data_IF_364742422034
#
_entry.id   IF_364742422034
#
_cell.length_a   1.000
_cell.length_b   1.000
_cell.length_c   1.000
_cell.angle_alpha   90.00
_cell.angle_beta   90.00
_cell.angle_gamma   90.00
#
_symmetry.space_group_name_H-M   'P 1'
#
loop_
_entity.id
_entity.type
_entity.pdbx_description
1 polymer ?
#
# COMPACT_ATOMS: atom_id res chain seq x y z
N UNK A 1 2.77 2.67 0.17
CA UNK A 1 2.92 1.22 0.90
C UNK A 1 2.83 2.09 2.59
N UNK A 2 2.11 0.95 3.11
CA UNK A 2 1.58 1.46 4.75
C UNK A 2 2.42 -0.11 4.86
N UNK A 3 3.76 0.55 5.64
CA UNK A 3 4.65 -0.60 6.32
C UNK A 3 4.41 0.10 7.84
N UNK A 4 3.91 -2.05 8.46
CA UNK A 4 3.88 -1.31 9.83
C UNK A 4 5.12 -2.57 10.49
N UNK A 5 6.06 -1.46 11.06
CA UNK A 5 7.43 -2.32 11.42
C UNK A 5 8.04 -1.36 12.30
N UNK A 6 8.52 -1.83 13.63
CA UNK A 6 9.21 -0.93 14.42
C UNK A 6 10.79 -0.27 14.13
N UNK A 7 11.03 -0.10 14.72
CA UNK A 7 12.81 0.36 14.23
C UNK A 7 13.35 -0.26 14.58
N UNK A 8 14.42 -0.85 13.19
CA UNK A 8 15.15 -2.17 13.64
C UNK A 8 16.13 -2.86 12.56
N UNK A 9 16.65 -3.90 12.10
CA UNK A 9 17.11 -4.09 11.25
C UNK A 9 16.31 -4.96 10.15
N UNK A 10 15.17 -5.31 10.63
CA UNK A 10 14.13 -6.11 9.61
C UNK A 10 13.37 -4.73 8.77
N UNK A 11 13.51 -4.22 9.07
CA UNK A 11 12.73 -2.67 8.63
C UNK A 11 13.86 -1.91 7.57
N UNK A 12 14.93 -1.92 8.37
CA UNK A 12 15.95 -1.45 7.54
C UNK A 12 16.45 -2.01 6.08
N UNK A 13 16.76 -3.54 6.08
CA UNK A 13 16.81 -4.25 5.27
C UNK A 13 15.54 -4.08 4.07
N UNK A 14 14.24 -3.39 4.54
CA UNK A 14 13.39 -3.74 3.52
C UNK A 14 13.06 -2.35 2.58
N UNK A 15 14.04 -1.07 3.70
CA UNK A 15 14.39 -0.01 3.17
C UNK A 15 15.85 0.56 2.32
N UNK A 16 16.62 -0.44 2.25
CA UNK A 16 17.43 -0.27 1.72
C UNK A 16 17.44 -0.93 0.16
N UNK A 17 16.43 -1.99 0.13
CA UNK A 17 15.47 -2.86 -1.13
C UNK A 17 15.03 -1.17 -2.09
N UNK A 18 14.85 -0.62 -1.51
CA UNK A 18 13.94 0.69 -2.04
C UNK A 18 15.12 1.58 -2.96
N UNK A 19 16.38 1.28 -2.34
CA UNK A 19 17.17 1.60 -3.48
C UNK A 19 16.94 1.85 -4.88
N UNK A 20 16.55 0.54 -5.20
CA UNK A 20 15.95 0.28 -6.90
C UNK A 20 14.91 1.14 -7.64
N UNK A 21 14.30 2.17 -6.18
CA UNK A 21 12.97 2.61 -7.17
C UNK A 21 13.83 4.05 -7.71
N UNK A 22 13.18 4.35 -8.99
CA UNK A 22 14.30 5.48 -9.60
C UNK A 22 13.49 6.60 -9.62
N UNK A 23 13.14 6.80 -7.84
CA UNK A 23 12.51 8.49 -7.76
C UNK A 23 13.75 8.87 -6.44
N UNK A 24 14.22 10.15 -6.57
CA UNK A 24 14.88 10.89 -5.31
C UNK A 24 14.20 10.61 -4.00
N UNK A 25 14.52 9.86 -2.91
CA UNK A 25 14.14 9.75 -1.73
C UNK A 25 13.92 10.80 -0.89
N UNK A 26 12.93 11.39 0.26
CA UNK A 26 12.28 12.37 0.76
C UNK A 26 11.95 11.90 2.60
N UNK A 27 12.60 12.14 2.81
CA UNK A 27 12.13 11.89 4.08
C UNK A 27 10.91 13.12 4.93
N UNK A 28 10.36 12.36 5.11
CA UNK A 28 8.51 13.28 5.69
C UNK A 28 8.64 13.17 7.36
N UNK A 29 8.33 13.87 8.17
CA UNK A 29 7.77 13.42 9.41
C UNK A 29 6.13 14.05 9.91
N UNK A 30 5.90 13.52 10.87
CA UNK A 30 4.23 14.28 11.38
C UNK A 30 4.39 16.12 11.14
N UNK A 31 5.54 16.25 11.68
CA UNK A 31 5.32 17.59 11.92
C UNK A 31 5.97 18.84 10.76
N UNK A 32 6.16 18.07 9.99
CA UNK A 32 6.63 18.67 8.21
C UNK A 32 5.45 19.61 8.08
N UNK A 33 6.21 20.91 8.04
CA UNK A 33 4.88 22.40 7.67
C UNK A 33 4.87 22.30 6.42
N UNK A 34 3.59 22.96 5.15
CA UNK A 34 3.71 23.60 4.41
C UNK A 34 4.52 23.91 3.64
N UNK A 35 5.63 24.71 3.76
CA UNK A 35 6.42 25.55 3.45
C UNK A 35 8.04 24.28 2.67
N UNK A 36 7.93 23.26 3.68
CA UNK A 36 9.08 22.37 2.82
C UNK A 36 7.92 21.47 2.09
N UNK A 37 6.57 21.26 1.97
CA UNK A 37 5.60 20.53 1.63
C UNK A 37 5.87 21.21 -0.21
N UNK A 38 5.49 22.19 -0.03
CA UNK A 38 5.16 23.09 -1.47
C UNK A 38 5.94 23.99 -1.64
N UNK A 39 6.81 24.40 -0.62
CA UNK A 39 7.84 25.69 -0.80
C UNK A 39 7.47 26.91 -0.65
N UNK A 40 7.98 28.11 -0.65
CA UNK A 40 7.72 29.40 -0.07
C UNK A 40 8.63 30.49 -0.62
N UNK A 41 8.58 31.68 0.09
CA UNK A 41 9.39 32.59 -0.31
C UNK A 41 10.22 32.17 0.30
N UNK A 42 11.50 32.34 -0.57
CA UNK A 42 13.36 32.82 -0.30
C UNK A 42 13.48 33.67 0.27
N UNK A 43 13.32 34.07 1.63
CA UNK A 43 13.40 35.76 2.00
C UNK A 43 15.44 36.09 1.85
N UNK A 44 16.05 35.24 1.59
CA UNK A 44 17.25 35.48 1.70
C UNK A 44 18.04 35.75 -0.14
N UNK A 45 17.71 35.24 -0.74
CA UNK A 45 17.24 35.04 -1.95
C UNK A 45 16.58 36.61 -2.37
N UNK A 46 15.39 36.54 -2.14
CA UNK A 46 14.83 37.69 -2.48
C UNK A 46 15.60 38.89 -2.32
N UNK A 47 15.88 39.06 -0.81
CA UNK A 47 16.47 40.04 -0.73
C UNK A 47 18.04 40.43 -1.76
N UNK A 48 18.18 39.48 -1.39
CA UNK A 48 19.75 39.73 -2.68
C UNK A 48 19.26 39.90 -3.96
N UNK A 49 18.34 39.39 -4.71
CA UNK A 49 17.92 39.90 -5.88
C UNK A 49 16.99 41.20 -6.50
N UNK A 50 16.19 41.20 -5.18
CA UNK A 50 16.11 42.68 -5.37
C UNK A 50 14.35 42.20 -6.27
N UNK A 51 13.81 40.76 -6.15
CA UNK A 51 12.54 40.70 -6.80
C UNK A 51 12.43 38.99 -6.08
N UNK A 52 11.09 38.92 -5.87
CA UNK A 52 10.31 37.71 -5.12
C UNK A 52 11.06 36.45 -5.90
N UNK A 53 12.07 35.41 -4.88
CA UNK A 53 12.33 34.61 -5.19
C UNK A 53 11.85 33.33 -4.77
N UNK A 54 11.34 32.17 -5.06
CA UNK A 54 10.32 31.30 -4.32
C UNK A 54 11.38 29.80 -4.27
N UNK A 55 11.56 29.44 -3.53
CA UNK A 55 12.42 27.85 -2.96
C UNK A 55 11.05 26.61 -3.65
N UNK A 56 11.16 25.57 -3.79
CA UNK A 56 10.64 24.88 -4.43
C UNK A 56 10.45 23.82 -3.15
N UNK A 57 9.12 23.44 -3.17
CA UNK A 57 8.62 22.20 -2.18
C UNK A 57 9.32 20.74 -2.56
N UNK A 58 9.22 19.79 -1.60
CA UNK A 58 9.71 18.27 -1.90
C UNK A 58 8.40 17.77 -2.38
N UNK A 59 7.23 18.44 -2.88
CA UNK A 59 6.21 17.84 -3.76
C UNK A 59 6.07 18.63 -5.34
N UNK A 60 7.22 19.54 -5.48
CA UNK A 60 7.43 20.21 -6.74
C UNK A 60 8.25 19.08 -7.96
N UNK A 61 8.91 17.86 -7.27
CA UNK A 61 9.16 16.78 -8.52
C UNK A 61 9.03 15.61 -8.05
N UNK A 62 8.62 14.54 -8.94
CA UNK A 62 8.29 13.16 -8.60
C UNK A 62 9.43 12.89 -7.59
N UNK A 63 8.96 11.67 -6.57
CA UNK A 63 9.63 11.38 -5.18
C UNK A 63 9.14 10.50 -4.45
N UNK A 64 9.97 9.76 -3.93
CA UNK A 64 9.69 8.40 -2.91
C UNK A 64 9.73 9.19 -1.55
N UNK A 65 8.49 9.23 -1.33
CA UNK A 65 8.33 10.26 0.07
C UNK A 65 8.11 9.19 1.38
N UNK A 66 9.20 9.01 2.38
CA UNK A 66 9.39 8.43 3.74
C UNK A 66 8.56 9.09 4.63
N UNK A 67 7.34 8.79 5.45
CA UNK A 67 6.84 9.20 6.49
C UNK A 67 7.13 8.68 7.65
N UNK A 68 8.03 9.13 8.33
CA UNK A 68 8.00 8.52 9.49
C UNK A 68 7.33 8.53 11.07
N UNK A 69 6.74 7.78 11.82
CA UNK A 69 6.04 7.74 12.49
C UNK A 69 4.66 8.10 12.26
N UNK A 70 4.12 7.57 11.01
CA UNK A 70 3.05 7.97 10.05
C UNK A 70 1.66 7.66 11.12
N UNK A 71 1.86 6.70 12.18
CA UNK A 71 0.64 6.85 12.73
C UNK A 71 0.45 7.80 13.75
N UNK A 72 1.13 8.73 13.54
CA UNK A 72 1.24 10.31 14.43
C UNK A 72 0.88 11.03 13.33
N UNK A 73 0.79 10.55 12.34
CA UNK A 73 0.38 11.93 11.13
C UNK A 73 -0.71 13.31 11.23
N UNK A 74 -0.45 13.79 11.45
CA UNK A 74 -2.01 14.98 11.49
C UNK A 74 -2.74 14.82 10.40
N UNK A 75 -3.97 14.92 10.70
CA UNK A 75 -5.39 15.19 9.49
C UNK A 75 -4.96 16.03 8.43
N UNK A 76 -4.66 17.26 8.68
CA UNK A 76 -3.90 18.46 7.53
C UNK A 76 -2.72 17.60 6.72
N UNK A 77 -1.51 17.38 7.13
CA UNK A 77 -0.59 16.30 6.28
C UNK A 77 -0.88 15.22 5.67
N UNK A 78 -2.05 14.43 6.39
CA UNK A 78 -2.58 13.35 5.67
C UNK A 78 -3.42 13.77 4.58
N UNK A 79 -4.19 14.41 4.39
CA UNK A 79 -4.88 15.02 3.73
C UNK A 79 -4.21 15.48 2.44
N UNK A 80 -3.10 16.44 2.45
CA UNK A 80 -1.71 17.07 1.48
C UNK A 80 -1.05 15.84 0.91
N UNK A 81 -0.89 14.87 1.48
CA UNK A 81 0.17 13.74 0.59
C UNK A 81 -1.25 12.99 0.15
N UNK A 82 -2.23 12.65 0.86
CA UNK A 82 -3.15 12.39 -0.12
C UNK A 82 -3.75 12.91 -1.61
N UNK A 83 -3.56 13.93 -1.16
CA UNK A 83 -3.99 14.78 -2.69
C UNK A 83 -2.66 14.90 -3.77
N UNK A 84 -1.31 14.50 -2.98
CA UNK A 84 -0.26 14.59 -3.78
C UNK A 84 -0.33 12.91 -4.58
N UNK A 85 -0.81 12.27 -3.85
CA UNK A 85 -0.69 10.58 -4.16
C UNK A 85 -2.00 10.26 -5.80
N UNK A 86 -3.10 11.04 -5.46
CA UNK A 86 -4.23 11.22 -6.51
C UNK A 86 -3.80 11.83 -7.66
N UNK A 87 -2.52 12.42 -7.45
CA UNK A 87 -1.79 12.38 -8.86
C UNK A 87 -0.23 11.75 -9.06
N UNK A 88 -0.17 11.25 -10.52
CA UNK A 88 0.99 10.59 -10.75
C UNK A 88 2.12 11.36 -10.69
N UNK A 89 3.11 10.07 -10.06
CA UNK A 89 4.39 11.06 -9.95
C UNK A 89 5.32 10.76 -8.29
N UNK A 90 4.20 10.77 -7.53
CA UNK A 90 4.47 10.85 -6.06
C UNK A 90 4.08 8.82 -5.98
N UNK A 91 5.37 8.63 -5.05
CA UNK A 91 5.61 7.44 -4.32
C UNK A 91 5.20 7.74 -2.84
N UNK A 92 4.46 6.82 -1.81
CA UNK A 92 4.57 7.12 -0.28
C UNK A 92 4.97 5.94 0.10
N UNK A 93 6.18 5.37 1.34
CA UNK A 93 6.16 4.49 2.29
C UNK A 93 5.77 5.08 3.57
N UNK A 94 4.81 4.48 4.36
CA UNK A 94 4.19 5.49 5.32
C UNK A 94 4.61 4.23 6.62
N UNK A 95 5.74 4.86 7.34
CA UNK A 95 6.44 3.88 8.43
C UNK A 95 5.69 3.79 9.66
N UNK A 96 5.27 3.07 10.11
CA UNK A 96 3.73 2.98 10.82
C UNK A 96 4.64 2.03 12.57
N UNK A 97 4.57 2.58 13.72
CA UNK A 97 5.35 2.04 14.40
C UNK A 97 4.52 2.05 15.73
N UNK A 98 3.40 1.94 15.08
CA UNK A 98 1.77 2.05 15.95
C UNK A 98 2.17 0.57 17.02
N UNK A 99 2.08 0.87 18.31
CA UNK A 99 2.03 -0.64 19.43
C UNK A 99 0.09 -0.91 19.10
N UNK A 100 -0.66 -0.26 18.93
CA UNK A 100 -1.87 -0.49 19.69
C UNK A 100 -2.80 -0.37 18.20
N UNK A 101 -3.91 -0.91 18.39
CA UNK A 101 -5.13 -0.97 16.94
C UNK A 101 -5.66 0.71 16.83
N UNK A 102 -5.21 1.88 18.07
CA UNK A 102 -6.26 3.27 17.97
C UNK A 102 -4.89 3.42 17.47
N UNK A 103 -3.85 3.36 17.10
CA UNK A 103 -2.86 3.92 16.77
C UNK A 103 -2.42 3.38 15.38
N UNK A 104 -3.24 4.03 14.67
CA UNK A 104 -3.06 3.86 12.89
C UNK A 104 -3.01 5.02 12.09
N UNK A 105 -2.72 4.65 10.86
CA UNK A 105 -2.49 6.27 9.99
C UNK A 105 -4.23 6.56 9.71
N UNK A 106 -4.56 8.12 9.47
CA UNK A 106 -6.15 8.66 8.89
C UNK A 106 -6.23 7.87 8.11
N UNK A 107 -7.17 7.43 8.32
CA UNK A 107 -7.86 6.43 7.19
C UNK A 107 -8.20 6.90 5.63
N UNK A 108 -8.09 7.99 5.73
CA UNK A 108 -7.75 8.80 4.37
C UNK A 108 -6.41 8.77 3.20
N UNK A 109 -5.53 8.42 4.39
CA UNK A 109 -3.98 8.41 3.66
C UNK A 109 -4.23 6.93 3.45
N UNK A 110 -4.04 5.84 4.47
CA UNK A 110 -4.31 4.72 4.48
C UNK A 110 -4.85 3.94 3.03
N UNK A 111 -6.47 4.47 2.68
CA UNK A 111 -6.75 3.87 1.76
C UNK A 111 -6.24 4.26 0.42
N UNK A 112 -5.51 5.21 0.40
CA UNK A 112 -4.43 5.46 -0.85
C UNK A 112 -3.10 4.63 -1.33
N UNK A 113 -2.85 4.08 0.13
CA UNK A 113 -1.59 3.30 0.42
C UNK A 113 -1.80 1.74 0.00
N UNK A 114 -1.57 1.41 -1.27
CA UNK A 114 -1.95 -0.37 -2.05
C UNK A 114 -1.58 -1.02 -1.26
N UNK A 115 -0.55 -0.97 -0.86
CA UNK A 115 0.32 -2.13 -0.25
C UNK A 115 0.38 -2.21 1.17
N UNK A 116 -0.43 -3.11 1.91
CA UNK A 116 0.47 -3.34 3.93
C UNK A 116 1.21 -4.72 3.83
N UNK A 117 1.97 -4.35 4.29
CA UNK A 117 3.15 -5.24 4.77
C UNK A 117 3.78 -5.29 6.47
N UNK A 118 3.06 -6.00 7.07
CA UNK A 118 3.70 -5.99 8.20
C UNK A 118 4.80 -6.86 8.92
N UNK A 119 5.77 -6.03 9.04
CA UNK A 119 7.05 -6.79 9.81
C UNK A 119 6.98 -6.89 10.81
N UNK A 120 5.89 -6.87 11.88
CA UNK A 120 6.37 -7.00 13.79
C UNK A 120 6.41 -8.04 14.15
N UNK A 121 6.35 -9.42 13.29
CA UNK A 121 6.35 -10.72 13.88
C UNK A 121 7.39 -11.42 13.15
N UNK A 122 7.89 -10.17 12.15
CA UNK A 122 9.21 -11.05 11.60
C UNK A 122 11.01 -11.11 12.31
N UNK A 123 10.82 -12.07 12.79
CA UNK A 123 12.41 -12.25 13.57
C UNK A 123 13.66 -11.95 12.28
N UNK A 124 14.76 -10.91 12.72
CA UNK A 124 15.75 -11.52 12.40
C UNK A 124 16.44 -12.14 10.99
N UNK A 125 16.62 -13.64 11.80
CA UNK A 125 16.99 -14.69 11.65
C UNK A 125 15.77 -15.08 10.44
N UNK A 126 14.85 -14.56 10.06
CA UNK A 126 13.63 -15.28 8.90
C UNK A 126 13.90 -14.35 7.88
N UNK A 127 14.83 -13.19 7.71
CA UNK A 127 15.05 -12.81 6.63
C UNK A 127 16.36 -13.04 5.80
N UNK A 128 16.33 -12.52 4.62
CA UNK A 128 17.62 -12.67 3.50
C UNK A 128 18.12 -11.59 2.91
N UNK A 129 19.16 -11.28 2.47
CA UNK A 129 19.42 -10.02 1.79
C UNK A 129 18.43 -10.40 0.69
N UNK A 130 17.76 -8.71 0.28
CA UNK A 130 16.96 -8.69 -0.77
C UNK A 130 18.03 -8.57 -2.08
N UNK A 131 18.27 -9.69 -2.79
CA UNK A 131 19.03 -9.05 -4.20
C UNK A 131 17.73 -9.01 -5.26
N UNK A 132 17.60 -7.52 -5.25
CA UNK A 132 17.18 -7.37 -7.01
C UNK A 132 17.69 -7.15 -7.52
N UNK A 133 17.35 -7.89 -9.01
CA UNK A 133 18.33 -7.49 -10.16
C UNK A 133 18.10 -5.73 -10.94
N UNK A 134 18.73 -5.09 -10.99
CA UNK A 134 18.17 -3.99 -11.46
C UNK A 134 17.40 -3.98 -13.09
N UNK A 135 18.26 -5.32 -13.48
CA UNK A 135 17.85 -5.57 -15.36
C UNK A 135 16.80 -6.24 -15.30
N UNK A 136 16.23 -7.45 -14.36
CA UNK A 136 14.91 -7.60 -14.38
C UNK A 136 13.85 -6.45 -13.77
N UNK A 137 14.19 -5.94 -13.04
CA UNK A 137 13.53 -5.18 -12.96
C UNK A 137 13.23 -3.97 -13.63
N UNK A 138 13.77 -3.42 -14.59
CA UNK A 138 14.02 -2.21 -15.69
C UNK A 138 13.26 -3.14 -16.71
N UNK A 139 12.97 -4.75 -16.74
CA UNK A 139 12.34 -5.61 -17.90
C UNK A 139 11.00 -5.45 -17.28
N UNK A 140 10.74 -6.02 -15.71
CA UNK A 140 9.47 -6.12 -15.47
C UNK A 140 8.42 -4.59 -15.77
N UNK A 141 9.40 -3.67 -15.65
CA UNK A 141 8.55 -1.93 -15.63
C UNK A 141 8.30 -2.00 -16.99
N UNK A 142 9.72 -2.78 -18.09
CA UNK A 142 9.17 -2.15 -19.56
C UNK A 142 7.81 -3.20 -19.85
N UNK A 143 7.45 -4.22 -19.15
CA UNK A 143 6.68 -5.23 -19.67
C UNK A 143 4.97 -4.76 -18.93
N UNK A 144 5.35 -4.04 -18.35
CA UNK A 144 4.07 -3.68 -17.13
C UNK A 144 2.88 -2.70 -17.87
N UNK A 145 2.90 -1.88 -18.60
CA UNK A 145 1.95 -1.62 -19.56
C UNK A 145 1.25 -2.36 -20.67
N UNK A 146 2.04 -3.41 -20.61
CA UNK A 146 1.14 -4.97 -22.01
C UNK A 146 0.58 -5.41 -21.24
N UNK A 147 0.89 -6.30 -19.44
CA UNK A 147 0.36 -6.67 -18.62
C UNK A 147 -1.42 -6.94 -18.92
N UNK A 148 -2.26 -7.54 -19.22
CA UNK A 148 -3.73 -7.55 -19.16
C UNK A 148 -4.13 -8.19 -17.95
N UNK A 149 -5.21 -7.78 -17.53
CA UNK A 149 -5.87 -8.17 -16.47
C UNK A 149 -6.94 -9.07 -16.99
N UNK A 150 -7.56 -10.01 -17.32
CA UNK A 150 -8.60 -10.07 -17.93
C UNK A 150 -9.88 -10.18 -16.95
N UNK A 151 -11.32 -9.57 -17.37
CA UNK A 151 -12.38 -9.63 -17.05
C UNK A 151 -12.56 -10.53 -15.68
N UNK A 152 -13.02 -11.09 -15.88
CA UNK A 152 -12.82 -12.10 -14.67
C UNK A 152 -11.79 -12.48 -13.71
N UNK A 153 -10.85 -12.16 -14.00
CA UNK A 153 -9.89 -11.15 -13.03
C UNK A 153 -10.31 -10.37 -12.29
N UNK A 154 -10.57 -9.12 -12.80
CA UNK A 154 -11.15 -7.92 -12.09
C UNK A 154 -12.11 -8.34 -11.42
N UNK A 155 -13.31 -9.37 -12.12
CA UNK A 155 -14.47 -9.24 -11.16
C UNK A 155 -14.17 -10.38 -10.25
N UNK A 156 -13.66 -11.20 -10.00
CA UNK A 156 -13.23 -11.76 -8.75
C UNK A 156 -11.98 -11.33 -7.77
N UNK A 157 -11.32 -9.97 -8.22
CA UNK A 157 -10.93 -9.12 -7.23
C UNK A 157 -12.16 -7.96 -6.74
N UNK A 158 -13.54 -7.85 -7.31
CA UNK A 158 -14.23 -7.08 -7.24
C UNK A 158 -15.04 -7.63 -6.30
N UNK A 159 -15.17 -8.98 -6.20
CA UNK A 159 -16.16 -9.86 -5.22
C UNK A 159 -15.39 -10.14 -4.00
N UNK A 160 -14.13 -10.29 -4.17
CA UNK A 160 -13.66 -10.71 -2.96
C UNK A 160 -13.60 -9.27 -2.06
N UNK A 161 -13.37 -8.22 -2.51
CA UNK A 161 -13.46 -6.96 -2.11
C UNK A 161 -15.06 -6.80 -1.16
N UNK A 162 -16.42 -7.08 -2.06
CA UNK A 162 -17.06 -7.20 -1.75
C UNK A 162 -17.60 -8.01 -0.37
N UNK A 163 -17.30 -9.48 -0.57
CA UNK A 163 -16.92 -10.38 0.54
C UNK A 163 -16.36 -10.31 2.08
N UNK A 164 -15.60 -9.28 1.74
CA UNK A 164 -14.65 -8.57 3.12
C UNK A 164 -15.58 -7.34 3.48
N UNK A 165 -16.66 -6.96 2.60
CA UNK A 165 -17.48 -5.81 3.20
C UNK A 165 -16.24 -4.59 2.99
N UNK A 166 -15.69 -4.19 1.72
CA UNK A 166 -14.32 -3.35 1.32
C UNK A 166 -15.27 -2.50 0.84
N UNK A 167 -16.29 -0.95 1.20
CA UNK A 167 -16.85 -0.24 0.74
C UNK A 167 -16.19 0.43 -0.11
N UNK A 168 -14.60 0.48 -0.58
CA UNK A 168 -13.74 1.41 -1.42
C UNK A 168 -13.77 1.32 -2.64
N UNK A 169 -13.73 1.52 -3.80
CA UNK A 169 -13.28 0.76 -5.15
C UNK A 169 -12.24 1.27 -5.29
N UNK A 170 -11.50 2.27 -4.70
CA UNK A 170 -9.94 1.80 -4.98
C UNK A 170 -9.29 0.53 -4.84
N UNK A 171 -9.82 -0.46 -3.70
CA UNK A 171 -9.33 -1.20 -3.14
C UNK A 171 -9.28 -2.31 -4.38
N UNK A 172 -10.07 -2.58 -5.27
CA UNK A 172 -9.76 -3.71 -6.36
C UNK A 172 -9.32 -3.14 -7.27
N UNK A 173 -9.27 -2.13 -7.29
CA UNK A 173 -8.41 -1.16 -8.53
C UNK A 173 -6.81 -1.25 -8.07
N UNK A 174 -6.28 -1.04 -7.27
CA UNK A 174 -5.27 -1.12 -6.32
C UNK A 174 -4.64 -2.44 -6.57
N UNK A 175 -6.03 -3.62 -6.21
CA UNK A 175 -5.16 -5.07 -6.14
C UNK A 175 -5.26 -5.67 -7.38
N UNK A 176 -5.78 -5.04 -8.67
CA UNK A 176 -5.65 -5.44 -10.14
C UNK A 176 -4.03 -4.84 -10.55
N UNK A 177 -3.92 -3.50 -10.28
CA UNK A 177 -2.55 -3.14 -10.15
C UNK A 177 -1.60 -3.53 -9.57
N UNK A 178 -1.89 -3.83 -8.69
CA UNK A 178 -0.73 -4.97 -7.59
C UNK A 178 -0.45 -6.55 -8.80
N UNK A 179 -1.56 -7.16 -8.74
CA UNK A 179 -1.38 -8.54 -9.57
C UNK A 179 -0.96 -8.14 -10.91
N UNK A 180 -1.41 -7.03 -11.54
CA UNK A 180 -0.70 -6.79 -13.10
C UNK A 180 1.10 -6.46 -12.67
N UNK A 181 1.38 -5.49 -11.94
CA UNK A 181 2.86 -5.84 -11.03
C UNK A 181 3.63 -7.01 -10.53
N UNK A 182 2.92 -7.90 -10.12
CA UNK A 182 3.31 -8.90 -9.92
C UNK A 182 3.93 -10.21 -11.16
N UNK A 183 2.74 -10.36 -11.93
CA UNK A 183 2.60 -10.69 -13.32
C UNK A 183 3.85 -10.42 -14.66
N UNK A 184 4.43 -8.98 -14.28
CA UNK A 184 5.31 -8.43 -15.07
C UNK A 184 6.62 -8.63 -14.22
N UNK A 185 6.39 -8.72 -13.15
CA UNK A 185 7.88 -9.47 -12.19
C UNK A 185 7.71 -10.67 -12.16
N UNK A 186 6.80 -11.76 -12.51
CA UNK A 186 7.07 -13.23 -12.97
C UNK A 186 7.51 -13.21 -14.25
N UNK A 187 7.73 -12.52 -15.36
CA UNK A 187 7.44 -12.47 -16.45
C UNK A 187 6.56 -13.14 -17.51
N UNK A 188 5.27 -12.74 -16.81
CA UNK A 188 3.78 -12.96 -17.51
C UNK A 188 3.29 -12.10 -18.57
N UNK A 189 2.37 -12.03 -19.36
CA UNK A 189 1.74 -11.70 -20.01
C UNK A 189 0.48 -11.47 -19.99
N UNK A 190 0.08 -12.23 -18.80
CA UNK A 190 -1.39 -11.93 -18.31
C UNK A 190 -1.45 -12.79 -17.05
N UNK A 191 -2.78 -11.41 -16.32
CA UNK A 191 -2.44 -12.02 -14.68
C UNK A 191 -2.85 -13.42 -14.59
N UNK A 192 -2.68 -14.04 -13.52
CA UNK A 192 -3.00 -15.20 -13.18
C UNK A 192 -3.32 -15.60 -11.95
N UNK A 193 -3.36 -16.91 -11.47
CA UNK A 193 -4.34 -16.98 -10.08
C UNK A 193 -3.59 -16.87 -8.84
N UNK A 194 -2.00 -17.09 -8.78
CA UNK A 194 -0.81 -16.71 -7.91
C UNK A 194 -0.71 -15.12 -7.82
N UNK A 195 -0.99 -13.99 -9.09
CA UNK A 195 -0.98 -12.75 -9.00
C UNK A 195 -2.23 -11.88 -8.44
N UNK A 196 -3.36 -12.67 -8.56
CA UNK A 196 -4.36 -12.68 -7.38
C UNK A 196 -4.40 -12.77 -6.17
N UNK A 197 -3.70 -14.08 -5.95
CA UNK A 197 -3.63 -14.35 -4.28
C UNK A 197 -2.98 -13.32 -3.41
N UNK A 198 -1.86 -12.96 -4.30
CA UNK A 198 -0.57 -11.69 -3.59
C UNK A 198 -1.30 -10.57 -3.79
N UNK A 199 -1.89 -10.29 -4.97
CA UNK A 199 -2.54 -9.00 -4.81
C UNK A 199 -3.35 -9.06 -3.79
N UNK A 200 -4.44 -10.01 -3.37
CA UNK A 200 -5.47 -9.80 -2.37
C UNK A 200 -4.83 -9.84 -1.18
N UNK A 201 -3.79 -10.69 -0.71
CA UNK A 201 -3.53 -10.83 0.34
C UNK A 201 -2.52 -9.16 1.11
N UNK A 202 -1.92 -8.61 -0.18
CA UNK A 202 -1.46 -7.15 -0.10
C UNK A 202 -2.03 -6.29 0.30
N UNK A 203 -2.98 -6.16 -0.64
CA UNK A 203 -4.09 -5.24 -0.46
C UNK A 203 -5.92 -5.21 -0.05
N UNK A 204 -6.28 -6.47 -0.23
CA UNK A 204 -7.33 -6.07 0.72
C UNK A 204 -6.87 -7.04 1.92
N UNK A 205 -6.55 -7.77 2.33
CA UNK A 205 -6.69 -8.56 3.62
C UNK A 205 -6.81 -7.19 4.49
N UNK A 206 -5.70 -6.95 4.65
CA UNK A 206 -6.02 -5.49 6.25
C UNK A 206 -7.06 -4.71 5.99
N UNK A 207 -7.84 -4.65 5.09
CA UNK A 207 -9.03 -3.47 4.57
C UNK A 207 -10.00 -4.47 5.15
N UNK A 208 -10.32 -5.67 4.51
CA UNK A 208 -11.30 -6.06 5.23
C UNK A 208 -11.89 -6.55 6.70
N UNK A 209 -12.99 -6.72 6.70
CA UNK A 209 -13.27 -7.69 8.16
C UNK A 209 -13.55 -9.55 7.61
N UNK A 210 -12.93 -10.62 8.20
CA UNK A 210 -13.20 -11.87 7.60
C UNK A 210 -14.73 -11.78 7.46
N UNK A 211 -15.64 -12.50 6.45
CA UNK A 211 -16.52 -12.96 6.45
C UNK A 211 -16.72 -13.54 7.96
N UNK A 212 -17.69 -13.95 8.53
CA UNK A 212 -18.46 -14.31 9.59
C UNK A 212 -18.15 -15.92 9.42
N UNK A 213 -17.42 -16.80 10.25
CA UNK A 213 -17.25 -17.99 9.86
C UNK A 213 -18.51 -18.77 9.58
N UNK A 214 -18.87 -19.33 8.40
CA UNK A 214 -20.68 -20.21 8.59
C UNK A 214 -20.61 -20.90 9.78
N UNK A 215 -21.31 -20.33 10.84
CA UNK A 215 -22.32 -21.43 11.81
C UNK A 215 -22.51 -22.49 11.23
N UNK A 216 -22.15 -23.78 11.62
CA UNK A 216 -22.73 -24.83 10.71
C UNK A 216 -24.20 -24.94 10.98
N UNK A 217 -24.57 -25.04 9.83
CA UNK A 217 -26.17 -25.11 9.86
C UNK A 217 -26.47 -25.99 10.98
N UNK A 218 -27.28 -25.78 11.35
CA UNK A 218 -27.84 -26.96 12.68
C UNK A 218 -28.61 -28.33 11.55
N UNK A 219 -27.62 -29.30 11.75
CA UNK A 219 -28.29 -30.62 10.72
C UNK A 219 -29.26 -30.27 11.14
N UNK A 220 -30.49 -31.13 9.77
CA UNK A 220 -31.87 -31.27 9.88
C UNK A 220 -32.22 -31.87 11.11
N UNK A 221 -33.59 -31.75 11.56
CA UNK A 221 -34.14 -33.10 12.24
C UNK A 221 -34.59 -34.12 11.65
N UNK A 222 -33.59 -34.97 12.91
CA UNK A 222 -34.19 -36.58 11.93
C UNK A 222 -35.45 -36.60 11.99
N UNK A 223 -35.85 -36.19 11.29
CA UNK A 223 -37.70 -37.01 11.18
C UNK A 223 -37.62 -38.32 10.84
N UNK A 224 -37.51 -39.03 11.63
CA UNK A 224 -37.95 -40.89 11.02
C UNK A 224 -38.83 -40.98 11.50
N UNK A 225 -39.75 -41.41 10.88
CA UNK A 225 -41.50 -41.63 11.26
C UNK A 225 -41.48 -42.74 11.82
N UNK A 226 -41.51 -43.43 13.03
CA UNK A 226 -41.95 -44.95 13.60
C UNK A 226 -43.35 -45.21 12.81
N UNK A 227 -43.41 -45.70 12.07
CA UNK A 227 -44.95 -46.80 11.67
C UNK A 227 -44.66 -48.16 12.41
N UNK A 228 -44.83 -48.41 13.27
CA UNK A 228 -44.92 -49.48 13.63
C UNK A 228 -46.40 -49.60 13.95
N UNK A 229 -47.52 -50.35 13.00
CA UNK A 229 -48.96 -50.51 13.46
C UNK A 229 -48.91 -52.02 13.52
N UNK A 230 -49.68 -52.43 14.72
CA UNK A 230 -50.66 -53.29 15.09
C UNK A 230 -51.52 -52.72 15.63
#
# INVERSE_FOLDING_TARGET
>A
VWLRARSGPVRTRLLDALDGVPLPRRALHPATGDETLFGGIDLGATLAAGRTVRAAGMLAQPALLLLSMAERCPPGLAARLGQALDAPGHCLVALDEGATQDESLPAGLAERLALFVDLDAVAWSDTAPLELDAAELAAARARLPAITCPDDALGALTLAAARMSIVSLRAPMQAAAAARAAAALRGAQTVGEEDLRLAAALVLAHRGTPPPEAEDAPAPPDDAPDESLE
#
